data_IF_325649393387
#
_entry.id   IF_325649393387
#
_cell.length_a   1.000
_cell.length_b   1.000
_cell.length_c   1.000
_cell.angle_alpha   90.00
_cell.angle_beta   90.00
_cell.angle_gamma   90.00
#
_symmetry.space_group_name_H-M   'P 1'
#
loop_
_entity.id
_entity.type
_entity.pdbx_description
1 polymer ?
#
# COMPACT_ATOMS: atom_id res chain seq x y z
N UNK A 1 -7.06 -10.15 -18.41
CA UNK A 1 -6.76 -9.05 -17.99
C UNK A 1 -6.03 -8.45 -18.12
N UNK A 2 -6.15 -6.98 -18.25
CA UNK A 2 -5.40 -6.27 -18.57
C UNK A 2 -4.48 -5.55 -17.90
N UNK A 3 -2.79 -5.66 -18.15
CA UNK A 3 -1.81 -4.70 -17.10
C UNK A 3 -1.68 -3.64 -17.67
N UNK A 4 -1.82 -2.76 -16.39
CA UNK A 4 -1.44 -1.18 -17.09
C UNK A 4 0.33 -0.64 -17.27
N UNK A 5 1.03 -0.26 -17.68
CA UNK A 5 2.25 0.14 -17.70
C UNK A 5 2.33 0.29 -16.22
N UNK A 6 3.70 -0.01 -16.02
CA UNK A 6 4.75 0.08 -14.90
C UNK A 6 5.01 1.67 -14.68
N UNK A 7 4.52 2.77 -13.70
CA UNK A 7 5.04 3.92 -13.41
C UNK A 7 6.29 3.55 -12.43
N UNK A 8 6.90 4.14 -12.33
CA UNK A 8 8.06 4.80 -11.62
C UNK A 8 7.65 5.21 -10.45
N UNK A 9 7.71 4.95 -8.93
CA UNK A 9 7.67 5.41 -8.18
C UNK A 9 8.40 5.80 -6.80
N UNK A 10 8.30 7.11 -6.50
CA UNK A 10 9.65 7.13 -4.97
C UNK A 10 11.03 6.96 -5.66
N UNK A 11 11.57 7.16 -4.61
CA UNK A 11 13.13 7.20 -5.12
C UNK A 11 14.20 6.29 -4.47
N UNK A 12 13.17 5.25 -4.93
CA UNK A 12 14.05 3.56 -4.99
C UNK A 12 14.57 2.59 -3.54
N UNK A 13 13.87 3.57 -2.57
CA UNK A 13 14.16 3.16 -1.33
C UNK A 13 12.43 2.53 -0.42
N UNK A 14 12.25 1.73 -0.47
CA UNK A 14 11.20 1.07 0.61
C UNK A 14 9.53 1.76 0.32
N UNK A 15 9.45 1.67 -1.03
CA UNK A 15 8.31 2.37 -1.75
C UNK A 15 6.73 1.63 -0.98
N UNK A 16 5.73 1.80 -0.54
CA UNK A 16 5.02 1.19 -0.16
C UNK A 16 3.26 2.11 -0.62
N UNK A 17 1.92 1.50 -0.63
CA UNK A 17 0.67 2.19 -0.98
C UNK A 17 0.08 2.39 0.14
N UNK A 18 -0.34 3.67 0.33
CA UNK A 18 -0.98 4.28 1.16
C UNK A 18 -2.02 4.26 1.22
N UNK A 19 -2.87 4.74 -0.04
CA UNK A 19 -4.03 5.10 -0.12
C UNK A 19 -4.72 5.26 -2.08
N UNK A 20 -5.56 5.09 -2.57
CA UNK A 20 -5.96 5.45 -3.64
C UNK A 20 -7.39 6.66 -3.48
N UNK A 21 -7.38 7.46 -4.70
CA UNK A 21 -8.81 8.43 -4.87
C UNK A 21 -8.55 8.83 -6.34
N UNK A 22 -9.68 8.14 -6.94
CA UNK A 22 -9.97 8.39 -8.05
C UNK A 22 -9.43 7.17 -8.88
N UNK A 23 -8.36 8.41 -10.31
CA UNK A 23 -7.33 7.53 -10.99
C UNK A 23 -6.05 8.38 -10.63
N UNK A 24 -5.55 8.72 -8.86
CA UNK A 24 -4.30 8.29 -8.34
C UNK A 24 -3.98 7.41 -7.29
N UNK A 25 -2.93 7.11 -7.25
CA UNK A 25 -2.89 6.17 -6.59
C UNK A 25 -1.07 7.16 -5.55
N UNK A 26 -1.36 6.98 -4.26
CA UNK A 26 -0.46 7.55 -3.36
C UNK A 26 -0.24 6.29 -2.70
N UNK A 27 1.78 6.75 -3.10
CA UNK A 27 2.56 5.94 -2.48
C UNK A 27 3.40 7.00 -1.38
N UNK A 28 4.32 6.20 -0.37
CA UNK A 28 5.26 6.22 0.41
C UNK A 28 6.36 6.03 0.25
N UNK A 29 6.98 6.72 0.90
CA UNK A 29 8.74 6.02 1.84
C UNK A 29 8.54 6.02 2.81
N UNK A 30 10.06 4.89 3.29
CA UNK A 30 10.81 4.64 4.55
C UNK A 30 11.70 5.67 4.92
N UNK A 31 12.05 6.35 5.61
CA UNK A 31 13.34 6.82 6.29
C UNK A 31 14.24 5.49 6.30
N UNK A 32 15.52 5.47 6.13
CA UNK A 32 16.35 4.48 6.13
C UNK A 32 16.50 3.93 8.17
N UNK A 33 16.02 4.73 8.83
CA UNK A 33 16.36 4.57 10.43
C UNK A 33 15.34 4.94 10.88
N UNK A 34 13.72 4.92 10.67
CA UNK A 34 12.39 4.94 11.11
C UNK A 34 11.99 3.88 10.55
N UNK A 35 10.54 3.62 11.28
CA UNK A 35 9.76 2.40 10.96
C UNK A 35 8.76 3.44 10.26
N UNK A 36 8.46 5.00 10.32
CA UNK A 36 7.68 5.39 10.41
C UNK A 36 7.71 5.77 8.64
N UNK A 37 6.39 5.87 7.92
CA UNK A 37 6.05 6.49 6.62
C UNK A 37 6.13 7.71 6.75
N UNK A 38 6.87 8.42 5.17
CA UNK A 38 7.24 9.29 4.89
C UNK A 38 7.48 10.07 3.79
N UNK A 39 6.78 11.13 3.24
CA UNK A 39 6.87 11.49 1.74
C UNK A 39 5.08 10.90 1.36
N UNK A 40 4.74 11.57 0.34
CA UNK A 40 3.68 11.49 -0.73
C UNK A 40 3.72 11.55 -2.09
N UNK A 41 3.77 10.20 -3.02
CA UNK A 41 3.99 10.57 -4.07
C UNK A 41 2.43 10.56 -5.08
N UNK A 42 1.99 10.71 -5.57
CA UNK A 42 0.74 10.96 -6.23
C UNK A 42 1.04 10.47 -7.71
N UNK A 43 0.58 8.97 -8.13
CA UNK A 43 0.91 8.68 -9.39
C UNK A 43 -0.31 8.40 -9.72
N UNK A 44 -0.61 8.96 -11.04
CA UNK A 44 -1.75 9.06 -12.09
C UNK A 44 -1.12 7.51 -12.79
N UNK A 45 -1.89 6.68 -13.12
CA UNK A 45 -2.11 5.33 -13.42
C UNK A 45 -2.27 5.27 -14.94
N UNK A 46 -3.26 5.86 -15.49
CA UNK A 46 -3.75 6.35 -16.71
C UNK A 46 -2.76 7.20 -17.60
N UNK A 47 -1.99 7.80 -16.98
CA UNK A 47 -1.02 9.13 -17.80
C UNK A 47 0.18 8.34 -17.26
N UNK A 48 0.54 7.67 -16.71
CA UNK A 48 1.97 7.09 -16.29
C UNK A 48 3.01 8.10 -16.11
N UNK A 49 2.67 8.80 -15.09
CA UNK A 49 2.84 9.99 -14.41
C UNK A 49 3.00 10.27 -12.94
N UNK A 50 4.34 10.87 -12.01
CA UNK A 50 3.87 11.66 -10.93
C UNK A 50 3.23 13.26 -11.02
N UNK A 51 2.28 13.06 -10.41
CA UNK A 51 1.68 14.29 -10.55
C UNK A 51 2.18 15.65 -9.77
N UNK A 52 2.16 14.70 -8.62
CA UNK A 52 3.00 15.98 -7.51
C UNK A 52 3.85 14.82 -6.31
N UNK A 53 4.26 15.36 -5.63
CA UNK A 53 4.99 14.59 -4.62
C UNK A 53 5.49 15.60 -3.25
N UNK A 54 5.07 15.17 -1.89
CA UNK A 54 6.02 15.47 -0.63
C UNK A 54 6.37 14.97 -0.27
N UNK A 55 7.71 15.11 0.29
CA UNK A 55 8.59 14.20 1.34
C UNK A 55 8.83 14.71 2.37
N UNK A 56 8.08 16.11 2.89
CA UNK A 56 8.24 16.46 3.73
C UNK A 56 6.89 16.45 4.82
N UNK A 57 6.17 15.54 4.13
CA UNK A 57 4.63 15.60 5.33
C UNK A 57 4.70 13.46 5.29
N UNK A 58 4.02 13.14 6.65
CA UNK A 58 3.89 11.74 6.76
C UNK A 58 2.00 12.08 6.39
N UNK A 59 1.36 10.91 5.81
CA UNK A 59 -0.07 10.63 5.83
C UNK A 59 -0.73 10.10 6.92
N UNK A 60 -1.75 10.76 7.13
CA UNK A 60 -2.61 10.67 8.32
C UNK A 60 -3.88 9.76 8.06
N UNK A 61 -4.75 10.35 7.29
CA UNK A 61 -5.89 9.70 6.50
C UNK A 61 -6.55 10.74 5.44
N UNK A 62 -7.38 9.32 4.72
CA UNK A 62 -8.09 9.97 3.57
C UNK A 62 -9.57 10.35 3.57
N UNK A 63 -9.84 11.87 3.38
CA UNK A 63 -11.07 12.37 3.84
C UNK A 63 -11.96 12.47 2.38
N UNK A 64 -11.41 11.88 1.70
CA UNK A 64 -12.33 11.40 0.02
C UNK A 64 -12.04 13.31 -0.71
N UNK A 65 -12.48 14.07 -0.04
CA UNK A 65 -12.06 15.37 -0.33
C UNK A 65 -10.36 16.30 -0.28
N UNK A 66 -9.77 15.70 0.57
CA UNK A 66 -8.81 16.00 1.22
C UNK A 66 -7.89 15.10 2.09
N UNK A 67 -6.35 15.07 2.54
CA UNK A 67 -5.93 14.03 3.12
C UNK A 67 -5.32 14.91 4.00
N UNK A 68 -5.56 14.53 5.53
CA UNK A 68 -4.67 14.46 6.71
C UNK A 68 -3.55 14.27 6.39
N UNK A 69 -3.01 15.33 6.89
CA UNK A 69 -1.33 15.37 7.09
C UNK A 69 -0.26 15.46 8.07
N UNK A 70 1.19 15.11 8.61
CA UNK A 70 1.32 15.95 9.54
C UNK A 70 2.94 16.16 9.33
N UNK A 71 2.76 17.27 9.50
CA UNK A 71 4.80 17.30 9.28
C UNK A 71 5.45 17.23 11.16
N UNK A 72 6.77 16.57 11.04
CA UNK A 72 7.19 15.96 12.01
C UNK A 72 7.81 16.79 12.11
N UNK A 73 8.20 17.95 13.84
CA UNK A 73 8.81 19.03 14.04
C UNK A 73 9.60 18.46 15.95
N UNK A 74 10.39 19.05 16.35
CA UNK A 74 10.40 19.01 17.85
C UNK A 74 10.47 20.53 18.65
N UNK A 75 10.16 20.39 19.79
CA UNK A 75 10.80 21.62 20.62
C UNK A 75 10.92 21.09 22.03
N UNK A 76 11.85 21.76 22.31
CA UNK A 76 12.24 21.61 23.71
C UNK A 76 13.16 19.61 23.33
N UNK A 77 13.22 19.29 22.61
CA UNK A 77 13.70 17.46 22.19
C UNK A 77 12.51 16.33 22.36
N UNK A 78 11.30 17.00 22.53
CA UNK A 78 9.96 16.35 22.14
C UNK A 78 9.26 16.64 20.94
N UNK A 79 9.26 15.56 20.18
CA UNK A 79 8.69 15.12 18.37
C UNK A 79 6.97 15.92 19.08
N UNK A 80 7.34 16.28 18.10
CA UNK A 80 5.54 17.44 17.98
C UNK A 80 5.47 17.11 15.97
N UNK A 81 3.52 16.73 15.91
CA UNK A 81 3.60 16.93 15.12
C UNK A 81 1.99 17.99 14.52
N UNK A 82 3.07 18.88 13.56
CA UNK A 82 2.04 19.35 13.15
C UNK A 82 1.04 19.16 11.91
N UNK A 83 -0.53 19.20 11.91
CA UNK A 83 -1.32 18.38 11.26
C UNK A 83 -1.97 19.72 10.47
N UNK A 84 -2.26 19.32 9.02
CA UNK A 84 -2.60 20.05 7.82
C UNK A 84 -3.40 19.26 7.04
N UNK A 85 -3.92 19.99 6.47
CA UNK A 85 -5.40 19.48 5.42
C UNK A 85 -4.63 19.60 4.01
N UNK A 86 -4.86 18.90 2.89
CA UNK A 86 -3.78 19.18 1.40
C UNK A 86 -5.19 18.87 0.66
N UNK A 87 -5.06 19.34 -0.49
CA UNK A 87 -5.69 18.49 -1.53
C UNK A 87 -4.73 17.76 -2.34
N UNK A 88 -5.77 16.33 -2.02
CA UNK A 88 -5.33 15.38 -2.93
C UNK A 88 -4.57 14.96 -4.34
N UNK A 89 -5.12 16.36 -5.27
CA UNK A 89 -4.89 16.08 -6.55
C UNK A 89 -3.60 17.15 -6.77
N UNK A 90 -3.25 18.27 -6.14
CA UNK A 90 -2.06 18.87 -6.04
C UNK A 90 -1.33 18.73 -5.28
N UNK A 91 -1.43 18.34 -3.70
CA UNK A 91 -0.60 18.47 -2.97
C UNK A 91 -0.23 19.53 -1.86
N UNK A 92 -1.20 20.68 -2.41
CA UNK A 92 -1.17 21.99 -1.50
C UNK A 92 -2.13 22.33 -0.41
N UNK A 93 -1.66 23.03 0.44
CA UNK A 93 -1.83 23.14 1.56
C UNK A 93 -3.02 24.02 1.87
N UNK A 94 -4.63 23.36 2.14
CA UNK A 94 -5.72 23.92 2.21
C UNK A 94 -5.72 24.71 3.28
N UNK A 95 -5.57 24.19 4.65
CA UNK A 95 -5.67 24.21 6.36
C UNK A 95 -4.39 23.73 6.63
N UNK A 96 -4.25 24.70 7.45
CA UNK A 96 -2.94 24.30 8.51
C UNK A 96 -4.05 23.51 10.14
N UNK A 97 -4.20 22.92 10.85
CA UNK A 97 -4.60 22.76 12.05
C UNK A 97 -3.76 22.84 13.27
N UNK A 98 -2.36 22.79 13.25
CA UNK A 98 -1.56 22.86 14.26
C UNK A 98 -1.50 21.49 14.71
N UNK A 99 -1.02 21.56 16.20
CA UNK A 99 -0.81 20.44 16.86
C UNK A 99 -1.71 19.32 17.05
N UNK A 100 -1.73 17.72 17.56
CA UNK A 100 -2.27 16.96 18.24
C UNK A 100 -3.67 17.07 18.88
N UNK A 101 -4.67 17.16 18.64
CA UNK A 101 -5.91 17.64 19.24
C UNK A 101 -7.07 16.68 19.32
N UNK A 102 -8.15 16.47 20.09
CA UNK A 102 -9.00 15.95 20.11
C UNK A 102 -10.08 16.23 18.94
N UNK A 103 -10.10 17.12 17.93
CA UNK A 103 -10.60 17.20 17.29
C UNK A 103 -10.08 16.54 15.35
N UNK A 104 -8.62 16.24 15.56
CA UNK A 104 -7.30 15.26 14.95
C UNK A 104 -8.13 14.21 14.66
N UNK A 105 -8.54 13.76 15.95
CA UNK A 105 -8.80 12.33 16.37
C UNK A 105 -10.42 11.91 16.50
N UNK A 106 -11.15 13.08 16.34
CA UNK A 106 -12.64 12.96 15.42
C UNK A 106 -12.38 12.23 14.07
N UNK A 107 -11.38 13.57 13.45
CA UNK A 107 -11.31 13.29 12.04
C UNK A 107 -10.95 11.89 11.77
N UNK A 108 -9.46 11.12 12.07
CA UNK A 108 -9.83 10.00 12.00
C UNK A 108 -10.12 8.65 12.37
N UNK A 109 -11.41 8.97 13.26
CA UNK A 109 -12.09 8.04 13.88
C UNK A 109 -13.05 7.82 12.38
N UNK A 110 -13.93 8.73 12.05
CA UNK A 110 -14.67 9.13 10.86
C UNK A 110 -14.10 8.67 9.64
N UNK A 111 -12.71 9.04 9.50
CA UNK A 111 -11.95 8.30 8.12
C UNK A 111 -11.92 6.80 8.49
N UNK A 112 -12.18 5.94 9.21
CA UNK A 112 -11.68 4.28 9.34
C UNK A 112 -13.72 3.88 8.62
N UNK A 113 -14.15 4.72 8.97
CA UNK A 113 -15.65 4.50 8.64
C UNK A 113 -15.66 4.55 7.17
N UNK A 114 -15.20 6.14 6.75
CA UNK A 114 -15.42 6.03 5.32
C UNK A 114 -14.30 4.97 4.75
N UNK A 115 -13.27 4.63 4.56
CA UNK A 115 -12.52 3.65 4.20
C UNK A 115 -13.16 2.03 3.68
N UNK A 116 -13.67 1.93 4.77
CA UNK A 116 -14.64 0.82 4.88
C UNK A 116 -15.43 1.20 3.60
N UNK A 117 -16.39 2.26 3.63
CA UNK A 117 -17.07 2.40 2.70
C UNK A 117 -16.85 2.89 0.94
N UNK A 118 -15.26 3.38 0.84
CA UNK A 118 -14.97 3.57 -0.12
C UNK A 118 -13.94 1.83 -1.11
N UNK A 119 -14.57 0.87 -0.20
CA UNK A 119 -13.98 -0.49 -0.67
C UNK A 119 -12.63 -0.74 -0.83
N UNK A 120 -11.85 0.06 -0.20
CA UNK A 120 -10.50 -0.27 -0.33
C UNK A 120 -9.86 -1.19 0.98
N UNK A 121 -9.62 -2.54 0.21
CA UNK A 121 -8.75 -3.94 1.05
C UNK A 121 -7.74 -4.10 0.66
N UNK A 122 -6.88 -4.04 2.26
CA UNK A 122 -5.80 -4.00 2.68
C UNK A 122 -5.49 -5.63 2.86
N UNK A 123 -4.47 -6.22 2.30
CA UNK A 123 -3.98 -7.83 2.93
C UNK A 123 -3.84 -7.62 4.56
N UNK A 124 -4.47 -9.16 4.82
CA UNK A 124 -4.11 -9.82 5.71
C UNK A 124 -3.15 -11.10 6.11
N UNK A 125 -2.25 -10.57 7.19
CA UNK A 125 -1.29 -12.39 7.28
C UNK A 125 -2.39 -13.18 7.41
N UNK A 126 -1.20 -14.42 6.63
CA UNK A 126 -2.01 -15.72 6.84
C UNK A 126 -1.68 -16.75 7.90
N UNK A 127 -2.44 -16.27 8.81
CA UNK A 127 -2.09 -16.71 10.19
C UNK A 127 -3.59 -17.46 11.18
N UNK A 128 -4.64 -17.54 10.10
CA UNK A 128 -5.89 -17.95 10.37
C UNK A 128 -5.79 -19.16 9.53
N UNK A 129 -6.89 -20.27 10.15
CA UNK A 129 -6.80 -22.02 9.87
C UNK A 129 -7.41 -21.58 8.57
N UNK A 130 -8.25 -20.84 8.30
CA UNK A 130 -9.86 -20.50 7.38
C UNK A 130 -9.13 -20.00 5.96
N UNK A 131 -7.88 -19.55 6.38
CA UNK A 131 -7.31 -18.61 5.23
C UNK A 131 -5.98 -19.70 4.59
N UNK A 132 -5.61 -20.59 5.44
CA UNK A 132 -4.67 -21.47 5.15
C UNK A 132 -4.77 -22.64 3.93
N UNK A 133 -6.42 -22.89 4.75
CA UNK A 133 -7.42 -24.25 4.29
C UNK A 133 -7.77 -23.75 3.11
N UNK A 134 -8.04 -21.99 2.75
CA UNK A 134 -8.58 -21.89 1.29
C UNK A 134 -7.28 -21.54 0.29
N UNK A 135 -5.95 -21.58 0.69
CA UNK A 135 -4.56 -21.53 -0.05
C UNK A 135 -4.51 -23.09 -0.41
N UNK A 136 -4.19 -23.54 0.50
CA UNK A 136 -4.31 -25.35 0.14
C UNK A 136 -5.16 -25.84 -0.70
N UNK A 137 -6.10 -25.58 -0.74
CA UNK A 137 -7.49 -25.38 -1.77
C UNK A 137 -7.09 -25.57 -3.17
N UNK A 138 -6.09 -23.77 -3.47
CA UNK A 138 -5.31 -23.10 -4.62
C UNK A 138 -3.62 -23.87 -4.76
N UNK A 139 -3.78 -24.67 -4.23
CA UNK A 139 -2.71 -25.53 -4.45
C UNK A 139 -1.36 -24.70 -3.66
N UNK A 140 -1.34 -23.95 -3.10
CA UNK A 140 -0.40 -23.10 -2.96
C UNK A 140 0.29 -23.56 -1.17
N UNK A 141 1.49 -23.94 -1.66
CA UNK A 141 2.07 -24.37 -0.79
C UNK A 141 3.01 -23.42 0.04
N UNK A 142 2.65 -23.43 1.57
CA UNK A 142 2.96 -22.35 2.21
C UNK A 142 4.06 -23.48 3.02
N UNK A 143 5.45 -23.43 3.19
CA UNK A 143 6.25 -23.93 3.85
C UNK A 143 6.22 -22.90 5.38
N UNK A 144 7.04 -23.48 6.44
CA UNK A 144 7.07 -23.06 7.60
C UNK A 144 7.68 -21.19 7.59
N UNK A 145 8.74 -21.61 6.84
CA UNK A 145 9.05 -20.19 6.36
C UNK A 145 8.72 -19.19 5.40
N UNK A 146 7.71 -19.96 4.85
CA UNK A 146 7.00 -18.42 3.65
C UNK A 146 6.10 -18.28 4.62
N UNK A 147 6.32 -16.10 4.26
CA UNK A 147 5.35 -15.38 4.58
C UNK A 147 4.14 -15.26 3.43
N UNK A 148 2.83 -15.18 4.38
CA UNK A 148 2.35 -14.85 3.20
C UNK A 148 1.10 -13.87 3.48
N UNK A 149 0.42 -12.99 2.83
CA UNK A 149 -0.56 -12.00 2.73
C UNK A 149 -1.51 -12.28 1.55
N UNK A 150 -2.93 -12.06 2.41
CA UNK A 150 -3.65 -12.59 1.32
C UNK A 150 -4.74 -11.31 1.10
N UNK A 151 -5.57 -11.30 0.41
CA UNK A 151 -7.18 -10.70 0.27
C UNK A 151 -8.23 -11.55 -0.24
N UNK A 152 -9.21 -11.46 -0.06
CA UNK A 152 -10.31 -12.47 -0.41
C UNK A 152 -11.38 -11.84 -0.68
N UNK A 153 -11.91 -11.13 -2.17
CA UNK A 153 -12.79 -10.51 -2.60
C UNK A 153 -13.93 -11.14 -3.58
N UNK A 154 -14.92 -11.30 -2.87
CA UNK A 154 -15.80 -12.01 -4.24
C UNK A 154 -15.03 -13.49 -4.62
N UNK A 155 -15.27 -13.43 -5.88
CA UNK A 155 -14.56 -14.54 -6.88
C UNK A 155 -12.78 -15.02 -6.80
N UNK A 156 -12.40 -13.56 -6.51
CA UNK A 156 -11.33 -13.59 -6.24
C UNK A 156 -10.79 -13.82 -4.80
N UNK A 157 -8.97 -14.70 -5.29
CA UNK A 157 -8.04 -14.79 -4.16
C UNK A 157 -6.82 -14.22 -4.50
N UNK A 158 -6.07 -13.03 -3.93
CA UNK A 158 -5.10 -12.90 -4.24
C UNK A 158 -4.02 -12.88 -3.15
N UNK A 159 -3.03 -13.18 -3.29
CA UNK A 159 -1.88 -13.73 -2.32
C UNK A 159 -0.70 -12.85 -2.62
N UNK A 160 0.38 -12.67 -1.77
CA UNK A 160 1.50 -12.55 -1.96
C UNK A 160 1.54 -13.35 -1.20
N UNK A 161 3.09 -13.92 -1.62
CA UNK A 161 3.62 -15.60 -1.47
C UNK A 161 5.78 -15.07 -1.30
N UNK A 162 5.82 -14.40 0.24
CA UNK A 162 6.97 -14.48 0.18
C UNK A 162 7.95 -15.48 0.53
N UNK A 163 8.95 -15.59 -0.19
CA UNK A 163 10.07 -17.04 0.08
C UNK A 163 11.72 -16.95 0.08
N UNK A 164 12.07 -17.63 1.38
CA UNK A 164 13.22 -17.66 1.32
C UNK A 164 14.01 -17.75 -0.33
N UNK A 165 15.22 -17.50 -0.61
CA UNK A 165 15.76 -17.89 -1.70
C UNK A 165 17.11 -18.89 -1.00
N UNK A 166 17.18 -20.05 -1.68
CA UNK A 166 17.59 -21.42 -0.84
C UNK A 166 19.27 -20.64 -0.80
N UNK A 167 19.67 -20.98 0.33
CA UNK A 167 21.24 -20.92 1.15
C UNK A 167 21.98 -19.10 0.54
N UNK A 168 21.27 -18.22 0.35
CA UNK A 168 21.85 -16.76 0.11
C UNK A 168 21.27 -16.03 1.66
N UNK A 169 20.43 -16.42 1.86
CA UNK A 169 19.28 -15.97 3.30
C UNK A 169 18.38 -14.65 2.25
N UNK A 170 18.50 -14.71 1.11
CA UNK A 170 17.53 -13.24 0.54
C UNK A 170 16.57 -13.72 0.35
N UNK A 171 15.16 -12.77 -0.13
CA UNK A 171 13.67 -12.65 -0.64
C UNK A 171 13.17 -13.25 -1.50
N UNK A 172 12.47 -13.71 -2.09
CA UNK A 172 11.60 -13.15 -3.33
C UNK A 172 10.39 -13.29 -3.17
N UNK A 173 8.97 -12.40 -3.45
CA UNK A 173 8.06 -12.43 -3.33
C UNK A 173 7.22 -12.53 -4.82
N UNK A 174 6.00 -13.43 -4.84
CA UNK A 174 4.92 -14.00 -5.98
C UNK A 174 3.44 -13.11 -5.46
N UNK A 175 2.90 -12.04 -6.40
CA UNK A 175 1.78 -12.17 -6.31
C UNK A 175 1.19 -12.79 -7.30
N UNK A 176 -0.11 -14.08 -6.77
CA UNK A 176 -0.86 -14.36 -7.44
C UNK A 176 -2.53 -13.91 -7.29
N UNK A 177 -3.36 -14.18 -8.43
CA UNK A 177 -4.44 -13.80 -8.75
C UNK A 177 -5.26 -15.26 -8.82
N UNK A 178 -6.22 -15.38 -8.53
CA UNK A 178 -7.13 -16.51 -8.64
C UNK A 178 -8.46 -16.03 -8.69
N UNK A 179 -9.56 -16.60 -9.85
CA UNK A 179 -10.60 -16.18 -9.99
C UNK A 179 -11.36 -17.83 -9.58
N UNK A 180 -12.07 -18.01 -8.60
CA UNK A 180 -12.26 -19.01 -7.65
C UNK A 180 -11.03 -20.14 -7.54
N UNK A 181 -10.99 -21.35 -8.60
CA UNK A 181 -9.55 -22.04 -8.51
C UNK A 181 -8.53 -21.82 -9.17
N UNK A 182 -9.06 -21.08 -10.37
CA UNK A 182 -8.39 -20.80 -11.53
C UNK A 182 -7.27 -19.72 -11.51
N UNK A 183 -5.66 -20.39 -11.28
CA UNK A 183 -5.04 -18.55 -11.34
C UNK A 183 -4.81 -18.34 -12.50
N UNK A 184 -5.65 -16.90 -12.57
CA UNK A 184 -5.92 -15.97 -13.56
C UNK A 184 -4.49 -15.27 -13.96
N UNK A 185 -3.94 -14.64 -13.19
CA UNK A 185 -2.26 -13.68 -12.55
C UNK A 185 -1.10 -14.26 -11.93
N UNK A 186 -0.47 -13.70 -12.31
CA UNK A 186 0.54 -13.87 -11.37
C UNK A 186 2.14 -13.18 -12.25
N UNK A 187 3.01 -12.81 -10.96
CA UNK A 187 3.89 -11.93 -11.21
C UNK A 187 4.76 -12.21 -10.02
N UNK A 188 6.09 -11.86 -10.18
CA UNK A 188 7.52 -11.24 -9.35
C UNK A 188 7.43 -10.22 -9.14
N UNK A 189 6.79 -10.31 -7.38
CA UNK A 189 7.43 -8.45 -6.75
C UNK A 189 8.59 -8.14 -6.89
N UNK A 190 9.28 -8.65 -5.93
CA UNK A 190 10.50 -8.48 -5.73
C UNK A 190 11.81 -9.72 -5.60
N UNK A 191 12.88 -10.02 -6.06
CA UNK A 191 13.41 -11.07 -5.93
C UNK A 191 14.61 -10.56 -5.36
N UNK A 192 15.63 -10.95 -4.81
CA UNK A 192 16.90 -11.05 -4.37
C UNK A 192 17.26 -9.77 -3.10
N UNK A 193 15.80 -9.55 -2.30
CA UNK A 193 15.78 -8.78 -1.34
C UNK A 193 16.40 -9.26 -0.12
N UNK A 194 16.85 -8.61 0.55
CA UNK A 194 16.98 -8.89 1.89
C UNK A 194 15.99 -8.97 2.70
N UNK A 195 14.71 -8.51 2.79
CA UNK A 195 13.77 -8.58 3.61
C UNK A 195 12.59 -8.60 2.48
N UNK A 196 11.61 -9.13 2.66
CA UNK A 196 10.44 -9.33 1.86
C UNK A 196 9.25 -7.67 2.50
N UNK A 197 8.96 -6.90 1.15
CA UNK A 197 8.15 -5.78 1.34
C UNK A 197 7.03 -5.94 1.53
N UNK A 198 6.14 -5.70 2.63
CA UNK A 198 4.99 -6.20 3.32
C UNK A 198 3.91 -5.44 3.14
N UNK A 199 2.65 -5.09 3.12
CA UNK A 199 1.90 -4.47 2.37
C UNK A 199 1.79 -3.54 1.20
N UNK A 200 2.23 -4.38 0.54
CA UNK A 200 2.75 -3.49 -0.79
C UNK A 200 1.58 -3.75 -1.96
N UNK A 201 0.37 -4.38 -1.58
CA UNK A 201 -0.75 -4.38 -2.32
C UNK A 201 -1.96 -4.01 -1.82
N UNK A 202 -2.95 -4.18 -2.76
CA UNK A 202 -4.22 -3.77 -2.21
C UNK A 202 -5.12 -4.02 -3.45
N UNK A 203 -6.39 -3.72 -3.38
CA UNK A 203 -7.71 -4.19 -3.96
C UNK A 203 -8.51 -2.56 -3.67
N UNK A 204 -9.07 -1.54 -4.90
CA UNK A 204 -9.75 -0.43 -4.22
C UNK A 204 -11.20 -0.92 -5.94
N UNK A 205 -12.64 -0.71 -5.47
CA UNK A 205 -13.32 -1.58 -6.77
C UNK A 205 -13.06 -2.78 -7.11
N UNK A 206 -12.45 -3.05 -8.36
CA UNK A 206 -12.33 -3.73 -9.13
C UNK A 206 -10.54 -3.94 -9.37
N UNK A 207 -9.93 -3.32 -8.93
CA UNK A 207 -8.66 -3.01 -9.35
C UNK A 207 -7.85 -3.43 -8.38
N UNK A 208 -6.74 -4.70 -8.79
CA UNK A 208 -5.51 -4.96 -7.96
C UNK A 208 -4.31 -3.72 -8.33
N UNK A 209 -3.74 -3.16 -7.20
CA UNK A 209 -2.41 -2.15 -7.00
C UNK A 209 -1.54 -2.85 -6.40
N UNK A 210 -0.24 -3.15 -6.89
CA UNK A 210 0.35 -3.13 -6.15
C UNK A 210 2.15 -2.86 -6.78
N UNK A 211 3.21 -2.95 -5.82
CA UNK A 211 4.22 -2.21 -6.44
C UNK A 211 5.61 -3.82 -6.57
N UNK A 212 5.61 -3.19 -7.76
CA UNK A 212 7.07 -4.16 -8.18
C UNK A 212 8.67 -3.77 -7.91
N UNK A 213 9.39 -4.57 -7.86
CA UNK A 213 11.11 -4.28 -7.33
C UNK A 213 10.87 -2.63 -6.42
N UNK A 214 9.92 -2.24 -5.78
CA UNK A 214 10.05 -0.83 -4.59
C UNK A 214 10.06 0.41 -5.90
N UNK A 215 9.81 0.22 -6.96
CA UNK A 215 9.96 1.32 -8.27
C UNK A 215 8.67 1.42 -9.09
N UNK A 216 8.23 0.58 -8.95
CA UNK A 216 6.88 0.26 -9.91
C UNK A 216 5.29 -0.05 -9.97
N UNK A 217 4.61 0.90 -9.99
CA UNK A 217 3.50 0.63 -9.40
C UNK A 217 2.53 0.12 -10.61
N UNK A 218 2.12 -1.39 -10.43
CA UNK A 218 1.14 -1.63 -11.37
C UNK A 218 -0.08 -1.85 -10.79
N UNK A 219 -0.87 -1.79 -11.76
CA UNK A 219 -2.56 -1.76 -11.97
C UNK A 219 -3.10 -2.91 -12.74
N UNK A 220 -3.58 -3.50 -11.79
CA UNK A 220 -4.61 -5.00 -12.44
C UNK A 220 -5.59 -5.03 -12.66
N UNK A 221 -6.99 -5.00 -13.53
CA UNK A 221 -8.44 -4.89 -13.59
C UNK A 221 -8.37 -6.42 -13.22
N UNK A 222 -9.15 -6.57 -12.55
CA UNK A 222 -10.50 -7.95 -11.50
C UNK A 222 -11.19 -7.80 -12.50
N UNK A 223 -11.81 -8.00 -13.44
CA UNK A 223 -13.00 -8.68 -14.49
C UNK A 223 -12.93 -10.03 -15.23
#
# INVERSE_FOLDING_TARGET
>A
MDRVHPVPAGSGWFVGLETTLRNLVYCYAYQPQSPEHKGIWAVDFRADRIVWSRSDVVFAANLDHEFLVYQLSAFGGFPERHFQLIDPFTGDVIRSLGLDSPAINEIRQEVVQEEERQQVTLPDFVTGEMTRERLALLRVGIADTTRCECIVKGPFTVAAIHEPVDLTGLWRSFLNVWRLDILVFADCMEEGVEKPSLNNFLIRSENLYYLKNKEELVCVALS
#
